data_IF_307008986864
#
_entry.id   IF_307008986864
#
_cell.length_a   1.000
_cell.length_b   1.000
_cell.length_c   1.000
_cell.angle_alpha   90.00
_cell.angle_beta   90.00
_cell.angle_gamma   90.00
#
_symmetry.space_group_name_H-M   'P 1'
#
loop_
_entity.id
_entity.type
_entity.pdbx_description
1 polymer ?
#
# COMPACT_ATOMS: atom_id res chain seq x y z
N UNK A 1 -13.95 -13.84 -16.68
CA UNK A 1 -12.60 -13.88 -16.42
C UNK A 1 -12.54 -15.74 -16.35
N UNK A 2 -11.63 -15.97 -17.16
CA UNK A 2 -11.63 -17.56 -16.98
C UNK A 2 -10.65 -18.10 -15.69
N UNK A 3 -10.72 -19.64 -15.40
CA UNK A 3 -10.08 -20.45 -14.92
C UNK A 3 -8.85 -20.26 -14.79
N UNK A 4 -8.14 -20.25 -16.20
CA UNK A 4 -6.90 -20.19 -16.60
C UNK A 4 -6.48 -18.39 -16.10
N UNK A 5 -7.15 -17.52 -16.46
CA UNK A 5 -6.44 -16.57 -15.47
C UNK A 5 -6.36 -15.97 -14.46
N UNK A 6 -7.27 -17.03 -13.67
CA UNK A 6 -7.23 -16.73 -12.21
C UNK A 6 -5.98 -17.76 -11.70
N UNK A 7 -5.21 -19.06 -12.87
CA UNK A 7 -4.54 -19.26 -11.97
C UNK A 7 -3.06 -18.78 -12.54
N UNK A 8 -2.93 -17.90 -13.28
CA UNK A 8 -1.70 -16.83 -14.11
C UNK A 8 -1.88 -15.76 -13.26
N UNK A 9 -3.19 -15.30 -12.28
CA UNK A 9 -3.24 -14.11 -11.43
C UNK A 9 -2.25 -14.64 -10.14
N UNK A 10 -3.19 -15.80 -9.96
CA UNK A 10 -2.54 -16.29 -8.57
C UNK A 10 -1.09 -16.95 -8.76
N UNK A 11 -0.18 -17.06 -10.08
CA UNK A 11 1.17 -17.56 -9.38
C UNK A 11 2.26 -16.63 -9.53
N UNK A 12 1.58 -14.83 -9.60
CA UNK A 12 2.34 -13.82 -9.84
C UNK A 12 2.34 -13.53 -8.17
N UNK A 13 3.50 -13.07 -7.57
CA UNK A 13 3.46 -12.35 -6.05
C UNK A 13 2.50 -10.97 -5.84
N UNK A 14 2.24 -10.65 -6.71
CA UNK A 14 1.36 -9.23 -6.81
C UNK A 14 -0.19 -9.70 -6.45
N UNK A 15 -0.44 -10.62 -7.76
CA UNK A 15 -1.43 -11.32 -7.47
C UNK A 15 -2.03 -12.21 -6.25
N UNK A 16 -1.25 -13.07 -5.50
CA UNK A 16 -1.25 -13.46 -4.42
C UNK A 16 -1.37 -12.28 -3.38
N UNK A 17 -1.01 -11.53 -3.30
CA UNK A 17 -1.05 -9.99 -2.35
C UNK A 17 -2.54 -9.72 -2.29
N UNK A 18 -2.18 -9.58 -3.58
CA UNK A 18 -4.09 -9.00 -4.10
C UNK A 18 -5.31 -9.62 -3.73
N UNK A 19 -5.05 -10.93 -3.58
CA UNK A 19 -6.08 -11.86 -3.89
C UNK A 19 -6.41 -12.19 -2.25
N UNK A 20 -5.08 -12.69 -0.84
CA UNK A 20 -5.01 -12.35 0.31
C UNK A 20 -5.49 -11.30 0.79
N UNK A 21 -5.34 -10.11 0.50
CA UNK A 21 -5.94 -8.82 0.91
C UNK A 21 -7.36 -8.57 0.32
N UNK A 22 -8.06 -9.34 -0.36
CA UNK A 22 -9.39 -9.67 -0.64
C UNK A 22 -9.85 -10.26 0.09
N UNK A 23 -9.31 -11.28 0.59
CA UNK A 23 -10.12 -12.22 1.37
C UNK A 23 -9.92 -11.60 2.63
N UNK A 24 -8.96 -11.25 3.23
CA UNK A 24 -9.00 -10.54 4.58
C UNK A 24 -9.80 -9.52 4.73
N UNK A 25 -10.31 -8.10 4.04
CA UNK A 25 -11.19 -7.34 4.04
C UNK A 25 -12.42 -8.29 4.14
N UNK A 26 -12.68 -8.78 3.14
CA UNK A 26 -14.17 -9.30 2.71
C UNK A 26 -14.30 -10.37 4.47
N UNK A 27 -13.12 -11.07 4.91
CA UNK A 27 -13.90 -11.84 6.05
C UNK A 27 -13.91 -11.53 6.99
N UNK A 28 -13.21 -10.24 7.54
CA UNK A 28 -13.52 -8.84 8.66
C UNK A 28 -14.85 -8.31 8.28
N UNK A 29 -15.06 -8.07 7.06
CA UNK A 29 -16.82 -7.56 7.08
C UNK A 29 -17.58 -8.22 7.00
N UNK A 30 -17.37 -9.22 6.70
CA UNK A 30 -18.91 -10.40 6.75
C UNK A 30 -18.58 -10.65 7.89
N UNK A 31 -17.55 -10.61 9.02
CA UNK A 31 -17.46 -11.40 10.38
C UNK A 31 -18.37 -9.77 11.04
N UNK A 32 -18.31 -8.91 10.56
CA UNK A 32 -19.00 -7.76 11.43
C UNK A 32 -20.67 -7.68 11.10
N UNK A 33 -21.03 -8.10 9.99
CA UNK A 33 -22.01 -8.59 9.34
C UNK A 33 -23.03 -9.37 10.04
N UNK A 34 -22.24 -10.45 9.98
CA UNK A 34 -22.88 -12.12 10.76
C UNK A 34 -23.61 -11.78 12.46
N UNK A 35 -24.70 -12.05 12.75
CA UNK A 35 -25.39 -11.77 14.03
C UNK A 35 -24.96 -13.48 15.05
N UNK A 36 -24.33 -14.34 14.08
CA UNK A 36 -23.98 -15.30 15.09
C UNK A 36 -22.23 -14.81 15.73
N UNK A 37 -22.11 -15.34 16.69
CA UNK A 37 -20.91 -14.83 17.44
C UNK A 37 -19.87 -15.78 16.98
N UNK A 38 -20.24 -16.74 16.97
CA UNK A 38 -19.21 -17.99 16.78
C UNK A 38 -18.93 -18.19 15.34
N UNK A 39 -19.35 -17.67 13.96
CA UNK A 39 -19.39 -17.45 13.04
C UNK A 39 -18.61 -16.23 12.28
N UNK A 40 -18.74 -15.17 13.22
CA UNK A 40 -17.78 -13.67 13.66
C UNK A 40 -16.78 -14.16 14.10
N UNK A 41 -16.28 -14.70 15.63
CA UNK A 41 -15.16 -15.25 15.73
C UNK A 41 -14.24 -15.57 14.84
N UNK A 42 -14.78 -16.82 14.65
CA UNK A 42 -13.77 -17.60 13.28
C UNK A 42 -13.72 -16.85 12.09
N UNK A 43 -14.54 -15.68 11.72
CA UNK A 43 -13.62 -15.02 10.26
C UNK A 43 -13.09 -13.82 10.81
N UNK A 44 -13.21 -13.28 12.01
CA UNK A 44 -12.15 -12.61 12.56
C UNK A 44 -10.61 -13.09 12.66
N UNK A 45 -11.08 -14.65 13.17
CA UNK A 45 -9.42 -14.87 13.17
C UNK A 45 -8.91 -15.21 12.04
N UNK A 46 -9.50 -15.79 11.02
CA UNK A 46 -9.00 -15.96 9.89
C UNK A 46 -8.67 -14.57 9.15
N UNK A 47 -9.48 -13.97 9.24
CA UNK A 47 -9.03 -12.05 8.61
C UNK A 47 -7.58 -11.51 9.49
N UNK A 48 -7.36 -12.13 10.81
CA UNK A 48 -6.10 -11.77 11.19
C UNK A 48 -5.28 -12.50 11.28
N UNK A 49 -5.65 -13.94 10.88
CA UNK A 49 -4.42 -14.92 10.02
C UNK A 49 -3.58 -14.19 8.80
N UNK A 50 -5.06 -13.99 7.49
CA UNK A 50 -4.31 -13.33 6.76
C UNK A 50 -3.60 -12.19 6.85
N UNK A 51 -3.78 -11.33 7.77
CA UNK A 51 -2.89 -9.87 8.26
C UNK A 51 -1.86 -10.08 7.82
N UNK A 52 -1.42 -11.52 9.32
CA UNK A 52 -0.46 -12.09 9.26
C UNK A 52 0.97 -12.47 8.51
N UNK A 53 -0.12 -13.30 7.39
CA UNK A 53 0.66 -13.46 6.11
C UNK A 53 1.20 -12.19 5.20
N UNK A 54 0.39 -11.38 5.13
CA UNK A 54 0.68 -10.35 4.25
C UNK A 54 1.81 -9.29 4.72
N UNK A 55 1.60 -9.29 6.19
CA UNK A 55 3.06 -8.76 7.07
C UNK A 55 4.38 -9.39 6.98
N UNK A 56 3.79 -11.02 6.94
CA UNK A 56 5.74 -11.73 6.78
C UNK A 56 5.58 -11.92 5.01
N UNK A 57 4.98 -11.28 4.09
CA UNK A 57 5.01 -10.99 2.43
C UNK A 57 5.93 -9.82 2.68
N UNK A 58 5.63 -8.84 3.14
CA UNK A 58 5.97 -7.72 3.02
C UNK A 58 7.62 -7.67 3.49
N UNK A 59 7.91 -9.15 4.52
CA UNK A 59 9.59 -8.86 4.64
C UNK A 59 10.20 -8.77 3.26
N UNK A 60 9.33 -9.69 2.38
CA UNK A 60 10.41 -9.50 1.36
C UNK A 60 10.24 -8.47 -0.24
N UNK A 61 9.47 -7.31 0.00
CA UNK A 61 9.18 -6.05 -0.24
C UNK A 61 10.74 -5.06 -0.55
N UNK A 62 11.56 -5.21 0.85
CA UNK A 62 12.63 -4.16 1.22
C UNK A 62 13.44 -3.92 0.17
N UNK A 63 13.85 -4.92 -0.36
CA UNK A 63 14.86 -5.14 -1.83
C UNK A 63 14.59 -4.23 -3.20
N UNK A 64 12.99 -4.94 -3.32
CA UNK A 64 12.14 -4.50 -4.44
C UNK A 64 11.99 -3.08 -4.11
N UNK A 65 11.60 -2.32 -3.12
CA UNK A 65 11.75 -0.86 -2.75
C UNK A 65 12.65 -0.08 -2.58
N UNK A 66 13.97 -0.76 -1.82
CA UNK A 66 14.92 -0.53 -2.13
C UNK A 66 15.27 0.12 -3.73
N UNK A 67 15.15 -0.81 -4.30
CA UNK A 67 15.86 -0.53 -5.58
C UNK A 67 14.72 0.52 -6.33
N UNK A 68 13.51 0.39 -5.97
CA UNK A 68 12.27 1.22 -6.90
C UNK A 68 13.10 2.78 -6.08
N UNK A 69 13.27 3.48 -5.11
CA UNK A 69 13.81 4.44 -4.66
C UNK A 69 15.51 4.69 -4.99
N UNK A 70 16.56 3.83 -5.65
CA UNK A 70 17.53 3.93 -5.93
C UNK A 70 17.30 4.65 -7.64
N UNK A 71 16.37 3.67 -8.23
CA UNK A 71 15.76 4.07 -9.87
C UNK A 71 15.62 5.06 -9.68
N UNK A 72 14.22 6.20 -8.74
CA UNK A 72 13.32 6.65 -8.58
C UNK A 72 14.64 8.39 -8.83
N UNK A 73 15.58 7.91 -7.81
CA UNK A 73 16.88 8.89 -7.40
C UNK A 73 16.12 10.02 -7.04
N UNK A 74 16.06 11.37 -7.14
CA UNK A 74 15.40 12.47 -7.11
C UNK A 74 14.39 13.16 -7.65
N UNK A 75 13.64 12.03 -8.35
CA UNK A 75 12.53 12.45 -8.85
C UNK A 75 12.76 13.02 -10.60
N UNK A 76 14.06 13.15 -11.22
CA UNK A 76 14.28 13.70 -12.26
C UNK A 76 12.89 13.48 -13.80
N UNK A 77 12.64 12.54 -13.59
CA UNK A 77 11.06 12.04 -14.42
C UNK A 77 9.97 12.66 -14.27
N UNK A 78 9.96 13.58 -13.05
CA UNK A 78 8.51 13.82 -13.10
C UNK A 78 8.70 15.71 -13.22
N UNK A 79 7.63 16.29 -14.15
CA UNK A 79 7.88 17.72 -14.16
C UNK A 79 7.24 18.42 -13.27
N UNK A 80 6.20 18.42 -12.65
CA UNK A 80 6.06 18.72 -11.77
C UNK A 80 6.43 18.68 -10.54
N UNK A 81 7.28 20.31 -9.83
CA UNK A 81 8.53 19.81 -8.40
C UNK A 81 7.62 19.24 -7.15
N UNK A 82 6.08 19.95 -7.35
CA UNK A 82 5.38 19.25 -6.16
C UNK A 82 5.20 17.73 -6.05
N UNK A 83 4.75 17.43 -7.16
CA UNK A 83 4.49 15.95 -7.68
C UNK A 83 5.96 15.73 -7.06
N UNK A 84 7.04 15.87 -7.50
CA UNK A 84 8.27 15.10 -7.17
C UNK A 84 9.05 14.72 -5.70
N UNK A 85 8.31 16.44 -5.10
CA UNK A 85 8.84 16.55 -3.61
C UNK A 85 8.00 15.69 -2.69
N UNK A 86 6.92 14.96 -2.95
CA UNK A 86 5.71 14.12 -2.50
C UNK A 86 6.35 13.28 -2.82
N UNK A 87 6.79 12.28 -4.14
CA UNK A 87 7.38 11.37 -3.65
C UNK A 87 8.45 10.96 -3.40
N UNK A 88 9.53 11.45 -3.56
CA UNK A 88 10.84 11.74 -2.41
C UNK A 88 10.68 11.39 -1.11
N UNK A 89 9.81 12.43 -0.23
CA UNK A 89 8.99 12.09 0.78
C UNK A 89 8.80 10.64 0.82
N UNK A 90 7.51 10.04 0.21
CA UNK A 90 6.59 8.75 -0.12
C UNK A 90 7.91 8.06 0.29
N UNK A 91 9.20 7.98 -0.58
CA UNK A 91 9.97 6.94 -0.24
C UNK A 91 10.90 7.36 0.59
N UNK A 92 10.92 8.14 1.72
CA UNK A 92 11.56 8.33 2.42
C UNK A 92 11.00 7.30 3.56
N UNK A 93 9.62 7.71 4.14
CA UNK A 93 8.71 7.27 4.15
C UNK A 93 8.87 5.65 4.85
N UNK A 94 8.86 5.40 3.56
CA UNK A 94 8.44 3.89 2.61
C UNK A 94 10.14 3.31 3.34
N UNK A 95 10.88 3.80 2.90
CA UNK A 95 12.30 2.92 3.50
C UNK A 95 12.49 3.39 5.14
N UNK A 96 11.99 3.75 5.52
CA UNK A 96 11.89 3.89 7.26
C UNK A 96 10.63 3.17 7.65
N UNK A 97 9.15 2.62 6.89
CA UNK A 97 8.42 2.20 7.41
C UNK A 97 8.77 0.57 7.58
N UNK A 98 9.14 0.04 6.52
CA UNK A 98 9.52 -1.56 6.23
C UNK A 98 10.43 -2.26 7.52
N UNK A 99 11.65 -1.62 7.80
CA UNK A 99 11.87 -1.91 8.92
C UNK A 99 11.73 -1.50 10.15
N UNK A 100 10.81 -0.52 10.70
CA UNK A 100 9.70 -0.19 11.97
C UNK A 100 9.10 -1.80 11.82
N UNK A 101 8.68 -1.84 10.80
CA UNK A 101 7.50 -3.20 11.11
C UNK A 101 8.37 -4.51 11.18
N UNK A 102 9.51 -4.53 10.25
CA UNK A 102 9.93 -5.93 10.86
C UNK A 102 10.73 -5.81 12.31
N UNK A 103 10.80 -5.07 12.99
CA UNK A 103 10.96 -4.93 14.19
C UNK A 103 9.67 -4.99 15.13
N UNK A 104 8.61 -4.50 14.67
CA UNK A 104 7.28 -5.14 15.43
C UNK A 104 6.99 -6.33 15.42
N UNK A 105 6.74 -7.28 14.32
CA UNK A 105 6.94 -8.65 13.92
C UNK A 105 7.95 -9.31 14.38
N UNK A 106 9.38 -9.14 14.51
CA UNK A 106 10.11 -9.66 15.15
C UNK A 106 10.28 -9.67 16.58
N UNK A 107 9.41 -8.50 17.64
CA UNK A 107 9.40 -8.41 18.58
C UNK A 107 7.75 -9.36 18.69
N UNK A 108 6.65 -9.60 18.00
CA UNK A 108 5.93 -10.45 18.15
C UNK A 108 5.93 -11.88 18.27
N UNK A 109 6.98 -12.16 17.31
CA UNK A 109 7.45 -13.52 17.20
C UNK A 109 8.55 -14.05 18.33
N UNK A 110 9.00 -13.04 19.55
CA UNK A 110 9.86 -13.18 20.28
C UNK A 110 11.50 -13.42 19.99
N UNK A 111 11.38 -13.00 18.43
CA UNK A 111 12.82 -13.67 18.15
C UNK A 111 13.35 -12.06 18.87
N UNK A 112 12.90 -11.46 19.22
CA UNK A 112 13.37 -9.57 19.89
C UNK A 112 12.74 -9.51 21.65
N UNK A 113 13.26 -9.46 22.52
CA UNK A 113 12.80 -9.45 23.79
C UNK A 113 12.32 -7.69 23.84
N UNK A 114 11.07 -7.42 23.04
CA UNK A 114 11.14 -5.54 22.94
C UNK A 114 9.46 -5.89 22.54
N UNK A 115 9.15 -4.68 23.34
CA UNK A 115 7.60 -4.77 23.13
C UNK A 115 7.41 -4.53 21.74
N UNK A 116 6.14 -4.97 21.19
CA UNK A 116 6.00 -4.81 19.86
C UNK A 116 4.88 -3.85 19.62
N UNK A 117 4.02 -3.52 20.71
CA UNK A 117 3.18 -2.41 20.23
C UNK A 117 3.94 -0.78 19.96
N UNK A 118 4.01 -0.37 20.68
CA UNK A 118 5.06 0.83 20.46
C UNK A 118 5.63 0.54 19.02
N UNK A 119 5.96 -0.36 18.31
CA UNK A 119 6.47 -0.02 16.82
C UNK A 119 5.47 -0.59 15.97
N UNK A 120 4.36 -1.06 16.18
CA UNK A 120 3.29 -1.12 15.57
C UNK A 120 2.28 0.08 15.59
N UNK A 121 2.33 1.20 16.76
CA UNK A 121 2.02 2.48 16.63
C UNK A 121 2.51 3.28 15.52
N UNK A 122 4.27 3.21 16.03
CA UNK A 122 4.81 3.63 14.69
C UNK A 122 4.86 3.21 13.38
N UNK A 123 4.76 1.80 12.59
CA UNK A 123 4.21 1.33 11.52
C UNK A 123 3.01 1.79 10.88
N UNK A 124 1.83 2.09 12.23
CA UNK A 124 0.72 2.92 11.75
C UNK A 124 0.61 3.88 10.89
N UNK A 125 1.48 5.07 11.91
CA UNK A 125 1.68 6.87 11.75
C UNK A 125 2.46 6.84 10.27
N UNK A 126 3.15 5.86 10.30
CA UNK A 126 4.23 5.74 8.85
C UNK A 126 3.17 5.74 7.70
N UNK A 127 2.42 4.77 7.62
CA UNK A 127 1.36 4.22 6.85
C UNK A 127 0.27 5.16 6.80
N UNK A 128 0.03 6.23 7.52
CA UNK A 128 -1.29 7.17 7.78
C UNK A 128 -0.67 8.23 7.17
N UNK A 129 0.75 8.62 6.95
CA UNK A 129 1.64 10.09 6.28
C UNK A 129 1.55 9.47 4.80
N UNK A 130 1.84 8.12 4.94
CA UNK A 130 2.20 8.12 3.53
C UNK A 130 0.87 7.97 2.60
N UNK A 131 -0.17 7.68 3.40
CA UNK A 131 -1.66 7.82 2.80
C UNK A 131 -1.83 9.31 2.72
N UNK A 132 -1.52 9.82 3.55
CA UNK A 132 -1.64 11.35 3.27
C UNK A 132 -1.26 12.10 2.36
N UNK A 133 0.24 11.78 2.25
CA UNK A 133 0.87 12.66 0.51
C UNK A 133 0.28 12.07 -0.06
N UNK A 134 0.33 10.57 -0.38
CA UNK A 134 -0.66 9.73 -1.78
C UNK A 134 -1.35 10.81 -2.27
N UNK A 135 -2.85 11.00 -1.09
CA UNK A 135 -3.56 11.79 -1.52
C UNK A 135 -3.31 12.73 -2.22
N UNK A 136 -2.82 13.83 -1.66
CA UNK A 136 -2.15 15.01 -2.40
C UNK A 136 -1.69 15.23 -3.39
N UNK A 137 -1.01 13.58 -3.57
CA UNK A 137 -0.01 13.55 -4.78
C UNK A 137 -1.26 13.27 -5.92
N UNK A 138 -2.45 12.31 -5.70
CA UNK A 138 -3.33 11.92 -6.74
C UNK A 138 -4.19 13.50 -6.89
N UNK A 139 -4.07 14.00 -6.02
CA UNK A 139 -5.26 15.55 -5.86
C UNK A 139 -4.86 16.30 -7.00
N UNK A 140 -3.42 16.48 -6.71
CA UNK A 140 -2.33 17.63 -7.53
C UNK A 140 -2.18 17.05 -9.01
N UNK A 141 -1.90 15.91 -9.34
CA UNK A 141 -2.02 15.37 -10.60
C UNK A 141 -3.05 15.39 -11.13
N UNK A 142 -4.17 15.07 -10.72
CA UNK A 142 -5.57 15.05 -11.25
C UNK A 142 -5.67 16.54 -11.60
N UNK A 143 -5.35 17.67 -10.37
CA UNK A 143 -5.60 19.15 -11.38
C UNK A 143 -4.55 19.61 -12.42
N UNK A 144 -3.37 18.83 -12.47
CA UNK A 144 -2.72 19.06 -13.82
C UNK A 144 -3.15 18.72 -14.89
N UNK A 145 -3.91 17.08 -14.82
CA UNK A 145 -4.55 16.62 -16.35
C UNK A 145 -5.29 17.44 -16.30
N UNK A 146 -6.41 18.02 -15.20
CA UNK A 146 -7.05 18.85 -15.86
C UNK A 146 -7.01 20.00 -16.37
N UNK A 147 -6.08 20.62 -16.60
CA UNK A 147 -5.51 22.11 -16.73
C UNK A 147 -4.73 21.64 -18.51
N UNK A 148 -4.37 20.67 -18.28
CA UNK A 148 -3.71 20.09 -19.76
C UNK A 148 -4.83 19.75 -20.40
N UNK A 149 -6.23 19.32 -20.22
CA UNK A 149 -7.21 18.94 -21.06
C UNK A 149 -7.95 19.98 -21.34
N UNK A 150 -8.09 21.09 -20.73
CA UNK A 150 -8.36 22.86 -20.90
C UNK A 150 -7.65 23.43 -21.72
N UNK A 151 -6.45 23.45 -22.06
CA UNK A 151 -5.44 23.72 -22.81
C UNK A 151 -5.92 23.54 -24.21
N UNK A 152 -5.82 21.70 -24.24
CA UNK A 152 -5.70 21.51 -25.88
C UNK A 152 -7.00 21.41 -26.30
N UNK A 153 -8.50 21.56 -25.35
CA UNK A 153 -9.74 22.19 -26.08
C UNK A 153 -9.57 23.58 -26.48
N UNK A 154 -9.35 24.35 -25.97
CA UNK A 154 -9.03 25.85 -26.25
C UNK A 154 -8.07 25.56 -27.83
N UNK A 155 -7.00 25.20 -27.56
CA UNK A 155 -6.24 25.11 -28.61
C UNK A 155 -6.96 24.34 -30.39
N UNK A 156 -8.28 23.58 -29.82
CA UNK A 156 -8.78 22.77 -30.52
C UNK A 156 -9.54 23.98 -31.37
N UNK A 157 -10.47 24.87 -30.55
CA UNK A 157 -11.40 25.64 -30.55
C UNK A 157 -10.68 26.76 -31.68
N UNK A 158 -8.93 27.44 -31.67
CA UNK A 158 -8.76 28.37 -32.11
C UNK A 158 -8.06 27.76 -33.73
N UNK A 159 -8.25 26.54 -33.58
CA UNK A 159 -7.15 26.33 -34.97
C UNK A 159 -8.76 25.98 -36.22
N UNK A 160 -10.13 26.10 -35.92
CA UNK A 160 -11.33 26.02 -35.95
C UNK A 160 -11.84 26.94 -37.13
#
# INVERSE_FOLDING_TARGET
>A
MSLSDISKFLTTHNGRDKFVRTLCYSTRLISTLISSERYADSLNNISSELSSVRTTLRLFDDIPMLNYTLTYGFGKQEEDKVVRLLNVLMNAIDQTYYPIEHIAWAADHKLLTLDSNPWWVATSWCWVISLYLGLIKYVRTLAILQRHKSCLNVVDCDIR
#
